data_IF_649325595271
#
_entry.id   IF_649325595271
#
_cell.length_a   1.000
_cell.length_b   1.000
_cell.length_c   1.000
_cell.angle_alpha   90.00
_cell.angle_beta   90.00
_cell.angle_gamma   90.00
#
_symmetry.space_group_name_H-M   'P 1'
#
loop_
_entity.id
_entity.type
_entity.pdbx_description
1 polymer ?
#
# COMPACT_ATOMS: atom_id res chain seq x y z
N UNK A 1 -34.15 -14.23 -44.09
CA UNK A 1 -33.57 -12.86 -43.97
C UNK A 1 -34.02 -12.89 -42.52
N UNK A 2 -32.87 -13.46 -41.59
CA UNK A 2 -32.78 -13.84 -40.01
C UNK A 2 -32.39 -12.01 -39.55
N UNK A 3 -32.96 -11.21 -39.05
CA UNK A 3 -32.30 -10.35 -38.16
C UNK A 3 -31.78 -10.82 -36.84
N UNK A 4 -30.40 -11.10 -36.46
CA UNK A 4 -29.90 -11.48 -35.13
C UNK A 4 -29.77 -9.80 -34.49
N UNK A 5 -30.87 -9.38 -33.81
CA UNK A 5 -30.66 -8.49 -33.04
C UNK A 5 -29.64 -8.34 -31.95
N UNK A 6 -28.45 -7.91 -31.85
CA UNK A 6 -27.28 -7.78 -30.88
C UNK A 6 -27.91 -7.03 -29.61
N UNK A 7 -28.42 -7.36 -28.67
CA UNK A 7 -28.35 -6.63 -27.41
C UNK A 7 -27.03 -6.53 -26.85
N UNK A 8 -26.66 -5.16 -26.88
CA UNK A 8 -24.90 -4.85 -25.90
C UNK A 8 -25.71 -4.58 -24.53
N UNK A 9 -25.50 -5.44 -23.94
CA UNK A 9 -25.30 -5.34 -22.46
C UNK A 9 -24.20 -4.72 -22.14
N UNK A 10 -24.54 -3.34 -21.79
CA UNK A 10 -24.05 -2.43 -21.24
C UNK A 10 -23.00 -2.60 -20.21
N UNK A 11 -21.77 -3.67 -19.91
CA UNK A 11 -20.87 -4.33 -19.00
C UNK A 11 -20.75 -3.04 -18.04
N UNK A 12 -20.81 -2.35 -16.76
CA UNK A 12 -20.34 -1.40 -15.92
C UNK A 12 -18.45 -1.78 -16.30
N UNK A 13 -18.01 -0.68 -16.29
CA UNK A 13 -16.64 -0.93 -16.52
C UNK A 13 -15.86 -1.64 -15.58
N UNK A 14 -15.01 -2.88 -15.58
CA UNK A 14 -14.56 -3.60 -14.75
C UNK A 14 -14.05 -2.43 -13.67
N UNK A 15 -14.52 -2.55 -12.67
CA UNK A 15 -13.54 -1.96 -11.58
C UNK A 15 -12.58 -2.33 -10.74
N UNK A 16 -11.28 -1.79 -10.91
CA UNK A 16 -10.87 -1.60 -10.59
C UNK A 16 -10.39 -2.63 -9.10
N UNK A 17 -9.97 -3.24 -9.00
CA UNK A 17 -10.27 -3.74 -7.23
C UNK A 17 -9.02 -2.86 -6.45
N UNK A 18 -10.09 -2.75 -5.60
CA UNK A 18 -9.50 -1.93 -3.61
C UNK A 18 -8.80 -2.99 -3.09
N UNK A 19 -7.69 -2.86 -3.14
CA UNK A 19 -6.90 -4.36 -2.18
C UNK A 19 -6.75 -3.77 -0.93
N UNK A 20 -7.08 -4.33 0.06
CA UNK A 20 -7.32 -3.95 1.62
C UNK A 20 -5.66 -4.15 1.91
N UNK A 21 -5.14 -3.62 2.53
CA UNK A 21 -3.46 -3.18 2.42
C UNK A 21 -3.20 -3.89 3.81
N UNK A 22 -4.09 -3.31 4.28
CA UNK A 22 -3.55 -3.93 6.61
C UNK A 22 -3.30 -5.27 6.20
N UNK A 23 -4.05 -6.05 5.37
CA UNK A 23 -3.86 -7.54 5.64
C UNK A 23 -2.98 -8.54 4.33
N UNK A 24 -2.31 -7.03 3.29
CA UNK A 24 -1.97 -8.07 2.18
C UNK A 24 -0.97 -8.44 2.56
N UNK A 25 -0.42 -10.00 2.12
CA UNK A 25 0.95 -10.53 2.58
C UNK A 25 2.06 -10.61 1.82
N UNK A 26 3.10 -10.21 2.30
CA UNK A 26 4.28 -10.34 1.32
C UNK A 26 4.44 -11.22 0.19
N UNK A 27 3.82 -12.59 -0.07
CA UNK A 27 3.05 -13.27 -1.63
C UNK A 27 2.27 -12.69 -2.55
N UNK A 28 1.36 -11.99 -1.88
CA UNK A 28 0.55 -10.80 -2.72
C UNK A 28 1.07 -10.10 -3.05
N UNK A 29 1.79 -8.97 -2.81
CA UNK A 29 2.56 -8.03 -3.00
C UNK A 29 3.79 -8.29 -3.67
N UNK A 30 4.28 -9.35 -3.61
CA UNK A 30 4.98 -9.46 -4.51
C UNK A 30 4.75 -9.98 -6.06
N UNK A 31 3.11 -10.66 -6.22
CA UNK A 31 2.97 -10.69 -7.44
C UNK A 31 2.30 -9.31 -7.96
N UNK A 32 2.08 -8.25 -7.42
CA UNK A 32 1.42 -7.03 -7.19
C UNK A 32 2.66 -5.46 -7.55
N UNK A 33 3.67 -6.73 -7.75
CA UNK A 33 5.08 -5.21 -7.06
C UNK A 33 4.70 -4.55 -8.89
N UNK A 34 5.20 -3.13 -8.90
CA UNK A 34 5.30 -2.81 -10.02
C UNK A 34 4.03 -1.78 -10.65
N UNK A 35 2.96 -2.63 -10.18
CA UNK A 35 1.53 -2.24 -10.60
C UNK A 35 1.48 -1.69 -10.20
N UNK A 36 0.17 -0.19 -10.76
CA UNK A 36 -0.65 0.80 -10.38
C UNK A 36 -1.98 0.34 -9.73
N UNK A 37 -1.85 0.31 -8.46
CA UNK A 37 -3.04 -0.33 -8.03
C UNK A 37 -3.81 0.25 -6.86
N UNK A 38 -4.90 0.47 -6.84
CA UNK A 38 -5.77 1.02 -5.49
C UNK A 38 -5.41 0.31 -3.86
N UNK A 39 -5.34 0.80 -2.96
CA UNK A 39 -5.42 0.14 -1.86
C UNK A 39 -6.48 1.31 -1.01
N UNK A 40 -6.77 0.36 -0.06
CA UNK A 40 -7.28 1.26 1.16
C UNK A 40 -7.15 -0.06 2.54
N UNK A 41 -6.47 0.82 2.94
CA UNK A 41 -5.80 0.51 5.19
C UNK A 41 -6.45 1.76 6.06
N UNK A 42 -6.38 1.41 7.03
CA UNK A 42 -6.52 1.87 8.21
C UNK A 42 -5.56 2.10 8.91
N UNK A 43 -5.08 3.71 8.83
CA UNK A 43 -4.02 4.34 9.64
C UNK A 43 -3.47 3.99 11.09
N UNK A 44 -2.82 3.08 11.68
CA UNK A 44 -1.83 2.54 12.39
C UNK A 44 -1.63 3.96 13.54
N UNK A 45 -1.67 2.90 14.71
CA UNK A 45 -1.51 4.47 16.18
C UNK A 45 0.09 4.70 15.96
N UNK A 46 0.80 4.33 15.15
CA UNK A 46 2.40 5.37 14.71
C UNK A 46 2.03 6.46 14.31
N UNK A 47 2.28 7.26 14.48
CA UNK A 47 2.46 8.76 14.08
C UNK A 47 2.67 9.17 12.79
N UNK A 48 1.78 9.63 12.00
CA UNK A 48 2.08 9.97 10.39
C UNK A 48 3.34 11.32 10.32
N UNK A 49 4.02 11.02 9.83
CA UNK A 49 5.37 12.26 9.81
C UNK A 49 4.97 12.63 7.83
N UNK A 50 5.89 13.83 7.73
CA UNK A 50 6.31 14.47 6.86
C UNK A 50 7.77 14.29 6.30
N UNK A 51 8.15 13.77 5.22
CA UNK A 51 9.70 13.28 4.66
C UNK A 51 9.66 14.23 3.06
N UNK A 52 10.82 14.26 2.55
CA UNK A 52 11.17 14.85 1.34
C UNK A 52 11.42 13.46 0.41
N UNK A 53 11.16 12.86 -0.38
CA UNK A 53 11.11 11.16 -1.00
C UNK A 53 11.55 12.11 -2.39
N UNK A 54 12.55 11.76 -3.02
CA UNK A 54 12.90 12.28 -4.35
C UNK A 54 12.44 13.80 -4.71
N UNK A 55 12.57 14.45 -4.03
CA UNK A 55 12.25 16.21 -3.80
C UNK A 55 10.98 16.71 -3.53
N UNK A 56 10.03 15.57 -3.15
CA UNK A 56 8.79 15.07 -3.33
C UNK A 56 8.51 15.71 -1.81
N UNK A 57 7.60 16.68 -1.41
CA UNK A 57 6.96 16.84 0.18
C UNK A 57 5.87 15.57 0.50
N UNK A 58 6.07 14.59 0.71
CA UNK A 58 5.33 13.14 1.44
C UNK A 58 4.91 12.71 2.50
N UNK A 59 3.59 12.57 3.16
CA UNK A 59 3.69 12.06 4.24
C UNK A 59 3.68 10.68 4.39
N UNK A 60 4.55 10.12 5.65
CA UNK A 60 4.92 8.88 5.55
C UNK A 60 3.46 8.52 6.62
N UNK A 61 2.84 7.24 6.23
CA UNK A 61 2.28 6.26 7.71
C UNK A 61 2.17 4.72 7.37
N UNK A 62 1.44 4.07 8.36
CA UNK A 62 1.10 2.88 7.89
C UNK A 62 -0.03 2.35 8.38
N UNK A 63 -0.55 1.10 8.34
CA UNK A 63 -1.31 0.68 8.54
C UNK A 63 -1.70 0.10 10.02
N UNK A 64 -3.13 -0.23 10.50
CA UNK A 64 -2.80 -0.81 11.45
C UNK A 64 -2.33 -2.04 11.31
N UNK A 65 -1.45 -2.70 12.90
CA UNK A 65 -0.66 -4.02 12.58
C UNK A 65 -1.75 -4.67 12.70
N UNK A 66 -1.38 -5.81 11.63
CA UNK A 66 -2.43 -7.42 12.56
C UNK A 66 -1.37 -7.64 13.61
N UNK A 67 -2.42 -8.43 14.85
CA UNK A 67 -1.27 -9.15 15.70
C UNK A 67 -1.27 -10.71 14.93
N UNK A 68 -0.12 -11.54 14.85
CA UNK A 68 0.44 -12.49 14.34
C UNK A 68 0.65 -12.44 12.58
N UNK A 69 1.18 -11.09 12.55
CA UNK A 69 1.82 -11.46 10.65
C UNK A 69 3.81 -10.55 11.14
N UNK A 70 3.46 -9.84 12.09
CA UNK A 70 4.67 -8.78 12.37
C UNK A 70 5.21 -8.59 11.11
N UNK A 71 4.63 -8.07 10.30
CA UNK A 71 4.85 -7.51 8.55
C UNK A 71 4.51 -5.99 8.70
N UNK A 72 5.83 -5.76 8.51
CA UNK A 72 5.97 -3.91 8.00
C UNK A 72 5.34 -3.63 6.86
N UNK A 73 4.53 -2.29 6.62
CA UNK A 73 3.70 -1.69 5.63
C UNK A 73 3.88 -0.24 5.89
N UNK A 74 4.89 0.11 4.80
CA UNK A 74 4.72 1.97 5.01
C UNK A 74 3.83 2.09 3.93
N UNK A 75 3.16 3.46 3.53
CA UNK A 75 2.45 4.08 2.81
C UNK A 75 3.17 5.50 2.69
N UNK A 76 3.47 5.75 1.49
CA UNK A 76 4.21 7.24 0.92
C UNK A 76 3.14 7.91 0.10
N UNK A 77 2.55 8.93 1.06
CA UNK A 77 1.46 9.61 0.21
C UNK A 77 1.89 10.98 -0.43
N UNK A 78 1.21 11.83 -1.08
CA UNK A 78 1.68 13.19 -1.84
C UNK A 78 1.33 13.94 -1.04
N UNK A 79 2.39 14.95 -0.61
CA UNK A 79 2.10 16.03 0.35
C UNK A 79 1.61 15.90 1.61
N UNK A 80 1.73 17.42 2.11
CA UNK A 80 1.21 17.24 3.82
C UNK A 80 -0.11 16.71 3.99
N UNK A 81 -0.15 15.33 4.23
CA UNK A 81 -1.41 14.74 4.57
C UNK A 81 -1.65 14.83 6.26
N UNK A 82 -0.71 14.74 7.20
CA UNK A 82 -0.76 14.55 8.51
C UNK A 82 -1.84 14.52 9.47
N UNK A 83 -2.93 15.46 9.04
CA UNK A 83 -3.93 15.65 9.66
C UNK A 83 -4.73 14.74 9.40
N UNK A 84 -4.97 13.98 8.05
CA UNK A 84 -5.80 13.20 7.36
C UNK A 84 -5.39 11.76 7.97
N UNK A 85 -4.41 11.49 7.75
CA UNK A 85 -3.87 10.24 8.42
C UNK A 85 -2.80 10.10 9.38
N UNK A 86 -4.35 10.39 10.71
CA UNK A 86 -4.60 9.82 11.96
C UNK A 86 -5.02 8.81 11.66
N UNK A 87 -4.30 8.37 13.16
CA UNK A 87 -4.44 6.83 13.90
C UNK A 87 -6.36 6.58 13.90
N UNK A 88 -6.80 5.31 12.70
CA UNK A 88 -8.45 4.66 13.05
C UNK A 88 -8.88 5.59 11.61
N UNK A 89 -8.15 6.76 11.25
CA UNK A 89 -8.63 6.95 9.91
C UNK A 89 -8.49 5.59 8.54
N UNK A 90 -9.17 5.59 7.59
CA UNK A 90 -9.48 4.93 6.42
C UNK A 90 -9.20 5.60 5.40
N UNK A 91 -8.41 5.15 5.03
CA UNK A 91 -7.75 6.02 3.35
C UNK A 91 -7.69 5.30 2.06
N UNK A 92 -7.98 5.04 0.86
CA UNK A 92 -7.98 4.82 -0.11
C UNK A 92 -7.52 5.52 -1.60
N UNK A 93 -6.00 5.02 -1.65
CA UNK A 93 -5.23 5.68 -2.66
C UNK A 93 -4.79 4.71 -3.29
N UNK A 94 -4.38 5.43 -4.60
CA UNK A 94 -3.92 4.80 -5.88
C UNK A 94 -2.00 4.66 -6.62
N UNK A 95 -1.72 3.99 -6.74
CA UNK A 95 -0.14 4.25 -6.86
C UNK A 95 0.48 2.38 -6.82
N UNK A 96 1.59 2.81 -6.68
CA UNK A 96 2.68 1.28 -6.98
C UNK A 96 3.21 0.44 -5.49
N UNK A 97 2.88 -0.47 -5.54
CA UNK A 97 3.32 -1.65 -4.19
C UNK A 97 5.03 -2.02 -5.23
N UNK A 98 5.91 -2.12 -3.77
CA UNK A 98 7.14 -2.62 -3.94
C UNK A 98 7.27 -3.89 -2.55
N UNK A 99 8.20 -4.87 -2.63
CA UNK A 99 8.29 -5.34 -1.74
C UNK A 99 9.89 -5.01 -1.36
N UNK A 100 10.65 -4.84 -0.44
CA UNK A 100 11.99 -4.24 0.00
C UNK A 100 12.51 -5.51 1.02
N UNK A 101 13.58 -6.07 0.25
CA UNK A 101 14.07 -6.88 1.08
C UNK A 101 15.56 -6.23 1.85
N UNK A 102 15.34 -6.64 2.86
CA UNK A 102 16.18 -6.00 4.22
C UNK A 102 17.18 -7.45 4.60
N UNK A 103 18.70 -7.20 3.89
CA UNK A 103 19.21 -8.56 4.35
C UNK A 103 19.66 -8.39 5.74
N UNK A 104 20.48 -9.18 6.50
CA UNK A 104 20.29 -9.32 7.59
C UNK A 104 21.59 -8.45 8.35
N UNK A 105 21.49 -7.99 9.05
CA UNK A 105 22.81 -6.91 9.23
C UNK A 105 23.35 -6.87 11.57
N UNK A 106 24.36 -6.04 11.41
CA UNK A 106 24.54 -6.15 12.88
C UNK A 106 24.91 -4.74 13.37
N UNK A 107 23.58 -3.90 14.13
CA UNK A 107 23.71 -2.86 14.60
C UNK A 107 24.25 -2.62 15.76
N UNK A 108 25.47 -2.01 16.04
CA UNK A 108 26.39 -1.93 17.58
C UNK A 108 26.63 -3.70 18.09
N UNK A 109 27.02 -4.17 17.13
CA UNK A 109 26.80 -5.98 18.07
C UNK A 109 25.78 -6.81 17.95
N UNK A 110 24.74 -5.68 17.68
CA UNK A 110 23.16 -6.48 17.98
C UNK A 110 22.78 -7.39 16.45
N UNK A 111 22.38 -8.74 16.62
CA UNK A 111 21.86 -9.15 15.07
C UNK A 111 20.05 -8.60 14.73
N UNK A 112 20.20 -7.88 14.17
CA UNK A 112 18.96 -8.15 13.35
C UNK A 112 18.85 -8.91 11.81
N UNK A 113 17.88 -9.98 11.88
CA UNK A 113 17.45 -10.63 11.20
C UNK A 113 17.39 -9.90 9.57
N UNK A 114 17.59 -10.71 8.85
CA UNK A 114 16.54 -10.18 7.41
C UNK A 114 15.11 -9.99 7.22
N UNK A 115 14.56 -9.26 6.99
CA UNK A 115 13.25 -9.24 6.83
C UNK A 115 12.58 -8.95 5.03
N UNK A 116 11.46 -8.40 4.97
CA UNK A 116 10.96 -8.03 3.93
C UNK A 116 9.80 -6.93 4.63
N UNK A 117 9.95 -5.84 3.78
CA UNK A 117 8.75 -4.92 4.14
C UNK A 117 7.86 -4.43 2.63
N UNK A 118 6.55 -4.39 2.79
CA UNK A 118 5.70 -3.94 1.66
C UNK A 118 5.25 -2.28 1.97
N UNK A 119 5.69 -2.00 0.87
CA UNK A 119 5.55 -0.57 0.27
C UNK A 119 4.54 -0.04 -0.85
N UNK A 120 4.13 0.86 -0.39
CA UNK A 120 3.50 1.50 -1.26
C UNK A 120 3.60 2.91 -1.77
N UNK A 121 3.30 3.34 -2.76
CA UNK A 121 4.09 4.71 -3.15
C UNK A 121 2.42 5.72 -4.23
N UNK A 122 2.33 6.61 -3.25
CA UNK A 122 1.29 7.76 -4.48
C UNK A 122 1.63 7.96 -5.62
N UNK A 123 1.01 7.46 -6.88
CA UNK A 123 1.15 8.35 -7.85
C UNK A 123 0.10 9.43 -8.51
#
# INVERSE_FOLDING_TARGET
MNTIIFCALLGAPPTTPVIKFDTLTIEQATRLAGDNVTIRFTVGDAPAYTWPVNGQLRTICGPVLHDGDDQERTVSLIGDRTRKAREGKTLTVRGTLRVVRHEAYAVNGVHVPAWDDIRFEER
#
